data_IF_864105632356
#
_entry.id   IF_864105632356
#
_cell.length_a   1.000
_cell.length_b   1.000
_cell.length_c   1.000
_cell.angle_alpha   90.00
_cell.angle_beta   90.00
_cell.angle_gamma   90.00
#
_symmetry.space_group_name_H-M   'P 1'
#
loop_
_entity.id
_entity.type
_entity.pdbx_description
1 polymer ?
#
# COMPACT_ATOMS: atom_id res chain seq x y z
N UNK A 1 43.57 -7.47 -16.21
CA UNK A 1 42.14 -6.84 -16.73
C UNK A 1 40.98 -7.48 -16.78
N UNK A 2 41.29 -8.77 -17.61
CA UNK A 2 40.29 -9.77 -18.25
C UNK A 2 39.82 -10.91 -17.11
N UNK A 3 40.43 -10.55 -15.62
CA UNK A 3 40.07 -11.49 -14.40
C UNK A 3 38.98 -11.11 -14.02
N UNK A 4 39.30 -9.17 -13.97
CA UNK A 4 37.83 -8.54 -13.38
C UNK A 4 36.79 -8.50 -14.58
N UNK A 5 36.74 -8.81 -16.04
CA UNK A 5 35.84 -8.83 -16.54
C UNK A 5 34.99 -10.31 -16.35
N UNK A 6 35.77 -11.41 -16.40
CA UNK A 6 35.14 -12.28 -15.83
C UNK A 6 34.40 -12.51 -14.81
N UNK A 7 35.37 -12.11 -13.77
CA UNK A 7 34.60 -11.85 -12.80
C UNK A 7 33.25 -10.77 -12.53
N UNK A 8 33.30 -9.63 -13.14
CA UNK A 8 31.97 -9.29 -13.65
C UNK A 8 30.75 -9.95 -14.19
N UNK A 9 31.18 -11.30 -14.74
CA UNK A 9 30.20 -11.19 -16.13
C UNK A 9 29.75 -12.55 -15.08
N UNK A 10 30.81 -14.13 -14.07
CA UNK A 10 29.83 -14.30 -13.29
C UNK A 10 29.50 -14.21 -12.16
N UNK A 11 29.24 -12.61 -11.93
CA UNK A 11 28.47 -12.19 -11.22
C UNK A 11 27.60 -11.11 -11.31
N UNK A 12 26.53 -11.53 -12.61
CA UNK A 12 26.05 -10.47 -13.16
C UNK A 12 24.93 -10.12 -11.82
N UNK A 13 24.35 -10.66 -11.41
CA UNK A 13 23.41 -11.23 -10.59
C UNK A 13 23.62 -9.84 -9.35
N UNK A 14 24.50 -9.52 -9.01
CA UNK A 14 25.28 -8.41 -7.97
C UNK A 14 25.45 -6.76 -9.04
N UNK A 15 25.10 -6.02 -8.82
CA UNK A 15 25.21 -4.99 -9.02
C UNK A 15 26.04 -3.67 -8.55
N UNK A 16 26.43 -3.97 -7.11
CA UNK A 16 27.82 -3.22 -7.05
C UNK A 16 29.14 -3.86 -6.30
N UNK A 17 29.67 -3.33 -6.95
CA UNK A 17 31.20 -4.27 -6.42
C UNK A 17 32.16 -3.01 -5.64
N UNK A 18 32.81 -3.63 -4.66
CA UNK A 18 33.41 -2.96 -4.21
C UNK A 18 35.14 -2.99 -5.11
N UNK A 19 36.06 -1.47 -4.72
CA UNK A 19 37.12 -1.55 -6.09
C UNK A 19 38.66 -2.65 -5.34
N UNK A 20 38.11 -3.06 -4.12
CA UNK A 20 39.29 -3.91 -3.15
C UNK A 20 38.95 -5.25 -4.04
N UNK A 21 37.58 -5.78 -4.23
CA UNK A 21 37.07 -6.96 -4.60
C UNK A 21 37.97 -7.35 -6.04
N UNK A 22 37.38 -5.95 -6.79
CA UNK A 22 37.71 -6.44 -8.31
C UNK A 22 39.41 -6.38 -8.24
N UNK A 23 39.79 -5.11 -7.25
CA UNK A 23 41.55 -5.73 -7.69
C UNK A 23 42.34 -6.95 -7.00
N UNK A 24 41.37 -7.60 -6.26
CA UNK A 24 41.50 -9.33 -5.88
C UNK A 24 41.70 -10.05 -6.90
N UNK A 25 41.06 -9.97 -7.84
CA UNK A 25 40.72 -10.76 -9.29
C UNK A 25 41.83 -10.10 -10.30
N UNK A 26 42.52 -9.85 -10.57
CA UNK A 26 43.54 -9.16 -11.31
C UNK A 26 44.48 -10.29 -11.53
N UNK A 27 44.67 -11.09 -12.12
CA UNK A 27 45.76 -12.15 -12.89
C UNK A 27 46.49 -12.03 -13.28
N UNK A 28 48.16 -11.73 -12.33
CA UNK A 28 49.39 -11.33 -12.42
C UNK A 28 50.03 -10.52 -11.31
N UNK A 29 51.32 -11.01 -11.71
CA UNK A 29 52.33 -10.30 -10.43
C UNK A 29 52.68 -8.49 -10.16
N UNK A 30 51.73 -8.11 -10.97
CA UNK A 30 51.46 -6.75 -11.23
C UNK A 30 50.19 -6.11 -10.75
N UNK A 31 49.90 -5.71 -10.01
CA UNK A 31 48.44 -4.82 -9.36
C UNK A 31 48.42 -3.78 -9.72
N UNK A 32 47.43 -3.32 -10.85
CA UNK A 32 47.12 -1.70 -11.47
C UNK A 32 46.68 -0.85 -10.26
N UNK A 33 47.07 -0.01 -10.63
CA UNK A 33 46.83 1.55 -10.04
C UNK A 33 45.42 1.53 -9.54
N UNK A 34 44.66 1.98 -8.98
CA UNK A 34 42.85 2.13 -8.71
C UNK A 34 42.43 3.39 -10.27
N UNK A 35 43.37 3.99 -10.48
CA UNK A 35 43.35 5.06 -11.61
C UNK A 35 43.35 4.60 -12.93
N UNK A 36 43.68 3.54 -13.36
CA UNK A 36 44.27 2.70 -14.43
C UNK A 36 43.28 1.66 -14.26
N UNK A 37 42.14 0.78 -13.28
CA UNK A 37 41.03 0.13 -13.51
C UNK A 37 40.29 0.87 -13.78
N UNK A 38 39.90 2.12 -13.39
CA UNK A 38 38.79 2.83 -13.27
C UNK A 38 38.51 3.26 -15.15
N UNK A 39 39.85 3.82 -15.56
CA UNK A 39 40.15 4.25 -17.07
C UNK A 39 39.26 3.05 -17.68
N UNK A 40 39.98 1.94 -17.58
CA UNK A 40 39.00 0.63 -18.44
C UNK A 40 37.90 0.20 -18.12
N UNK A 41 37.64 0.50 -16.85
CA UNK A 41 35.91 0.12 -16.65
C UNK A 41 35.02 0.82 -17.32
N UNK A 42 35.35 2.23 -17.62
CA UNK A 42 34.82 3.44 -17.79
C UNK A 42 35.16 3.18 -19.78
N UNK A 43 36.65 2.67 -19.90
CA UNK A 43 36.41 2.38 -21.29
C UNK A 43 35.75 0.84 -21.91
N UNK A 44 35.46 0.52 -21.01
CA UNK A 44 34.63 -0.62 -21.90
C UNK A 44 32.92 -1.01 -21.35
N UNK A 45 32.75 -0.30 -19.82
CA UNK A 45 31.09 -0.44 -20.27
C UNK A 45 30.51 1.42 -19.67
N UNK A 46 31.44 2.40 -20.04
CA UNK A 46 31.03 3.85 -20.74
C UNK A 46 29.66 4.01 -19.08
N UNK A 47 28.43 4.63 -20.02
CA UNK A 47 27.67 5.05 -19.16
C UNK A 47 27.00 3.83 -18.42
N UNK A 48 27.02 2.29 -18.73
CA UNK A 48 26.08 1.36 -17.95
C UNK A 48 27.01 0.89 -16.99
N UNK A 49 28.19 1.98 -16.21
CA UNK A 49 28.56 2.07 -14.84
C UNK A 49 28.77 2.96 -14.02
N UNK A 50 28.59 3.57 -13.10
CA UNK A 50 28.57 4.71 -12.36
C UNK A 50 29.85 3.96 -11.12
N UNK A 51 30.86 5.07 -10.95
CA UNK A 51 31.78 4.99 -10.09
C UNK A 51 31.68 5.89 -8.57
N UNK A 52 31.55 5.82 -7.59
CA UNK A 52 31.38 6.72 -6.56
C UNK A 52 32.60 6.71 -5.49
N UNK A 53 33.25 7.75 -5.39
CA UNK A 53 34.16 7.94 -4.68
C UNK A 53 33.75 8.70 -3.70
N UNK A 54 33.68 8.08 -2.35
CA UNK A 54 33.19 9.65 -1.22
C UNK A 54 34.88 9.61 -0.37
N UNK A 55 34.87 10.86 0.11
CA UNK A 55 36.06 11.22 0.58
C UNK A 55 36.82 10.48 2.15
N UNK A 56 37.70 9.67 1.77
CA UNK A 56 37.66 8.43 2.90
C UNK A 56 37.12 7.59 2.80
N UNK A 57 36.70 6.83 2.32
CA UNK A 57 35.88 5.78 1.63
C UNK A 57 36.24 4.83 0.44
N UNK A 58 36.42 3.73 0.76
CA UNK A 58 36.44 2.58 -0.72
C UNK A 58 35.61 3.13 -1.79
N UNK A 59 36.40 3.13 -2.99
CA UNK A 59 35.45 2.83 -4.09
C UNK A 59 34.57 2.26 -4.56
N UNK A 60 33.57 2.23 -4.94
CA UNK A 60 32.47 1.43 -5.55
C UNK A 60 31.94 1.94 -6.98
N UNK A 61 32.07 0.47 -7.55
CA UNK A 61 31.29 0.38 -9.24
C UNK A 61 30.35 -0.20 -9.29
N UNK A 62 29.61 0.80 -9.69
CA UNK A 62 27.98 0.38 -9.86
C UNK A 62 27.62 -0.15 -11.08
N UNK A 63 26.77 -0.79 -11.69
CA UNK A 63 26.12 -0.51 -12.64
C UNK A 63 25.17 -0.21 -13.09
N UNK A 64 24.23 0.90 -13.81
CA UNK A 64 23.29 1.52 -13.60
C UNK A 64 22.28 0.74 -14.35
N UNK A 65 21.99 -0.27 -15.43
CA UNK A 65 21.26 -0.85 -16.10
C UNK A 65 21.30 -2.23 -16.39
N UNK A 66 22.36 -2.97 -15.33
CA UNK A 66 22.18 -4.45 -15.41
C UNK A 66 20.90 -5.31 -15.03
N UNK A 67 20.26 -4.19 -13.99
CA UNK A 67 19.02 -5.32 -13.53
C UNK A 67 18.24 -5.31 -14.68
N UNK A 68 17.97 -4.02 -15.36
CA UNK A 68 16.85 -3.70 -16.30
C UNK A 68 17.07 -4.83 -17.58
N UNK A 69 18.39 -5.07 -18.08
CA UNK A 69 19.19 -5.83 -19.09
C UNK A 69 18.84 -7.07 -18.59
N UNK A 70 19.13 -7.46 -17.44
CA UNK A 70 18.86 -9.26 -17.25
C UNK A 70 17.94 -9.45 -17.18
N UNK A 71 16.36 -8.20 -16.28
CA UNK A 71 14.93 -8.79 -15.86
C UNK A 71 14.81 -8.84 -17.42
N UNK A 72 14.98 -7.72 -18.95
CA UNK A 72 14.92 -8.01 -20.17
C UNK A 72 15.33 -9.65 -20.48
N UNK A 73 16.25 -9.99 -20.73
CA UNK A 73 16.93 -10.84 -21.29
C UNK A 73 16.51 -11.93 -20.80
N UNK A 74 16.25 -12.43 -19.35
CA UNK A 74 15.78 -13.47 -18.71
C UNK A 74 13.79 -13.73 -19.37
N UNK A 75 13.47 -11.99 -19.38
CA UNK A 75 12.14 -12.46 -19.85
C UNK A 75 11.53 -12.87 -20.81
N UNK A 76 12.76 -12.28 -21.88
CA UNK A 76 12.75 -12.62 -23.58
C UNK A 76 12.90 -14.50 -23.90
N UNK A 77 14.23 -14.79 -22.59
CA UNK A 77 14.44 -16.61 -22.61
C UNK A 77 13.60 -17.18 -22.22
N UNK A 78 13.13 -16.62 -21.35
CA UNK A 78 11.64 -17.87 -20.91
C UNK A 78 10.25 -18.24 -21.63
N UNK A 79 10.40 -16.82 -22.78
CA UNK A 79 9.14 -17.44 -23.49
C UNK A 79 8.72 -18.56 -24.00
N UNK A 80 7.61 -18.76 -23.76
CA UNK A 80 7.07 -20.07 -24.47
C UNK A 80 6.35 -20.11 -25.73
N UNK A 81 7.13 -20.89 -26.22
CA UNK A 81 6.28 -21.52 -27.89
C UNK A 81 4.95 -21.27 -28.13
N UNK A 82 3.64 -22.20 -26.87
CA UNK A 82 2.72 -22.31 -27.05
C UNK A 82 1.91 -21.15 -26.55
N UNK A 83 1.45 -20.51 -27.25
CA UNK A 83 0.66 -19.32 -27.88
C UNK A 83 -0.62 -18.80 -25.66
N UNK A 84 -0.91 -19.82 -25.93
CA UNK A 84 -1.92 -20.29 -24.31
C UNK A 84 -0.88 -19.99 -23.48
N UNK A 85 0.02 -20.81 -23.04
CA UNK A 85 0.80 -20.65 -21.90
C UNK A 85 1.63 -19.14 -21.91
N UNK A 86 2.39 -18.77 -22.82
CA UNK A 86 2.67 -17.63 -23.20
C UNK A 86 1.99 -16.46 -22.32
N UNK A 87 0.52 -16.47 -22.83
CA UNK A 87 -0.69 -15.81 -22.10
C UNK A 87 -0.76 -15.61 -20.50
N UNK A 88 -0.75 -17.12 -19.94
CA UNK A 88 -0.57 -17.23 -18.80
C UNK A 88 0.42 -16.70 -17.77
N UNK A 89 1.80 -17.25 -18.74
CA UNK A 89 3.06 -16.36 -18.20
C UNK A 89 2.65 -15.11 -17.63
N UNK A 90 2.24 -14.07 -18.76
CA UNK A 90 2.45 -12.56 -18.80
C UNK A 90 1.43 -12.14 -17.29
N UNK A 91 0.21 -12.73 -17.27
CA UNK A 91 -0.81 -13.18 -16.39
C UNK A 91 -0.04 -12.84 -14.84
N UNK A 92 0.49 -14.18 -14.77
CA UNK A 92 1.33 -14.49 -13.78
C UNK A 92 2.49 -13.17 -13.15
N UNK A 93 3.75 -12.84 -14.73
CA UNK A 93 3.99 -12.05 -13.84
C UNK A 93 3.53 -10.74 -13.65
N UNK A 94 2.25 -10.27 -13.98
CA UNK A 94 1.78 -9.14 -13.94
C UNK A 94 1.29 -9.07 -12.32
N UNK A 95 0.71 -10.39 -12.35
CA UNK A 95 0.11 -10.69 -10.65
C UNK A 95 1.40 -10.40 -9.79
N UNK A 96 2.65 -11.14 -10.28
CA UNK A 96 3.65 -11.24 -9.08
C UNK A 96 4.00 -9.73 -8.87
N UNK A 97 4.12 -8.27 -9.82
CA UNK A 97 4.34 -7.18 -9.75
C UNK A 97 2.80 -6.65 -8.99
N UNK A 98 1.67 -6.89 -9.18
CA UNK A 98 0.65 -5.84 -8.39
C UNK A 98 0.67 -6.81 -7.00
N UNK A 99 0.90 -7.86 -6.69
CA UNK A 99 1.46 -8.51 -4.97
C UNK A 99 2.24 -8.01 -4.80
N UNK A 100 3.96 -7.71 -5.40
CA UNK A 100 4.72 -6.76 -4.57
C UNK A 100 4.47 -5.39 -4.37
N UNK A 101 3.93 -4.70 -5.21
CA UNK A 101 3.43 -3.14 -4.86
C UNK A 101 2.50 -3.53 -3.64
N UNK A 102 1.48 -4.09 -3.63
CA UNK A 102 0.69 -4.25 -2.13
C UNK A 102 1.47 -4.10 -1.42
N UNK A 103 2.77 -5.52 -0.76
CA UNK A 103 3.82 -5.80 -0.09
C UNK A 103 4.30 -4.39 0.14
N UNK A 104 4.61 -3.66 -0.70
CA UNK A 104 5.72 -2.17 -0.81
C UNK A 104 4.92 -1.51 0.18
N UNK A 105 3.70 -1.11 -0.46
CA UNK A 105 2.97 -0.24 0.48
C UNK A 105 3.04 -0.42 2.26
N UNK A 106 3.37 0.93 2.57
CA UNK A 106 3.35 1.09 4.45
C UNK A 106 1.80 1.61 4.63
N UNK A 107 1.04 0.45 6.00
CA UNK A 107 -0.27 1.09 6.15
C UNK A 107 -0.16 1.01 7.77
N UNK A 108 -0.71 2.59 8.07
CA UNK A 108 -0.69 2.51 9.63
C UNK A 108 -2.07 1.51 9.95
N UNK A 109 -1.61 1.53 11.36
CA UNK A 109 -2.43 0.27 12.17
C UNK A 109 -2.74 1.11 13.58
N UNK A 110 -1.67 2.07 13.65
CA UNK A 110 -1.83 2.23 15.40
C UNK A 110 -3.38 3.45 15.95
N UNK A 111 -3.68 3.70 14.36
CA UNK A 111 -4.26 5.24 14.64
C UNK A 111 -5.69 5.01 13.76
N UNK A 112 -6.99 4.95 14.37
CA UNK A 112 -8.09 4.51 13.47
C UNK A 112 -8.37 6.14 12.94
N UNK A 113 -8.66 6.41 11.80
CA UNK A 113 -8.98 8.09 11.64
C UNK A 113 -10.36 8.38 12.22
N UNK A 114 -10.38 9.71 12.46
CA UNK A 114 -11.80 9.94 12.65
C UNK A 114 -13.10 9.52 11.87
N UNK A 115 -13.91 9.62 12.48
CA UNK A 115 -15.41 9.13 11.86
C UNK A 115 -15.89 10.29 10.88
N UNK A 116 -15.84 11.18 10.96
CA UNK A 116 -15.76 12.50 9.58
C UNK A 116 -14.72 12.10 8.19
N UNK A 117 -13.69 11.54 8.83
CA UNK A 117 -12.21 11.20 7.94
C UNK A 117 -11.85 9.81 7.98
N UNK A 118 -13.02 8.89 7.95
CA UNK A 118 -12.57 7.39 7.75
C UNK A 118 -13.12 6.95 6.69
N UNK A 119 -14.41 7.71 5.78
CA UNK A 119 -14.16 7.24 4.05
C UNK A 119 -13.61 8.24 3.11
N UNK A 120 -13.03 9.31 3.92
CA UNK A 120 -11.81 10.41 3.07
C UNK A 120 -10.81 9.40 2.32
N UNK A 121 -10.49 9.79 0.79
CA UNK A 121 -9.67 9.39 0.05
C UNK A 121 -9.17 7.70 0.31
N UNK A 122 -9.75 6.99 0.51
CA UNK A 122 -9.84 5.80 0.39
C UNK A 122 -8.91 5.30 -0.87
N UNK A 123 -9.12 5.92 -1.81
CA UNK A 123 -8.52 5.44 -3.10
C UNK A 123 -7.11 5.61 -3.14
N UNK A 124 -6.43 6.36 -2.20
CA UNK A 124 -4.96 6.86 -1.87
C UNK A 124 -4.34 5.28 -1.36
N UNK A 125 -5.36 4.74 -0.72
CA UNK A 125 -4.74 3.28 -0.57
C UNK A 125 -4.22 2.14 -1.31
N UNK A 126 -4.87 2.41 -2.23
CA UNK A 126 -4.68 1.33 -3.48
C UNK A 126 -3.45 1.66 -4.11
N UNK A 127 -2.96 0.75 -4.28
CA UNK A 127 -1.25 1.00 -5.22
C UNK A 127 -1.71 1.02 -6.87
N UNK A 128 -0.95 2.05 -7.74
CA UNK A 128 -1.03 2.36 -8.75
C UNK A 128 -1.33 1.11 -9.58
N UNK A 129 -0.91 0.04 -9.61
CA UNK A 129 -0.82 -1.55 -10.66
C UNK A 129 -1.88 -1.63 -10.54
N UNK A 130 -2.35 -1.72 -9.54
CA UNK A 130 -3.81 -2.43 -8.70
C UNK A 130 -4.58 -1.45 -9.28
N UNK A 131 -4.61 -0.50 -9.07
CA UNK A 131 -5.47 0.59 -10.02
C UNK A 131 -5.69 0.25 -11.67
N UNK A 132 -4.52 0.63 -12.65
CA UNK A 132 -4.41 0.24 -13.75
C UNK A 132 -4.79 -1.13 -14.22
N UNK A 133 -4.53 -2.03 -13.68
CA UNK A 133 -5.02 -3.58 -13.60
C UNK A 133 -6.58 -3.65 -13.65
N UNK A 134 -7.39 -2.75 -12.77
CA UNK A 134 -8.58 -3.26 -11.47
C UNK A 134 -9.33 -2.10 -13.14
N UNK A 135 -8.89 -0.84 -13.49
CA UNK A 135 -9.59 -0.19 -14.27
C UNK A 135 -9.50 -0.99 -15.84
N UNK A 136 -8.59 -1.06 -16.33
CA UNK A 136 -8.29 -1.99 -17.66
C UNK A 136 -9.33 -3.04 -17.76
N UNK A 137 -9.33 -3.86 -16.67
CA UNK A 137 -10.28 -5.43 -16.16
C UNK A 137 -12.09 -5.23 -16.50
N UNK A 138 -12.51 -3.77 -15.74
CA UNK A 138 -13.44 -3.37 -15.17
C UNK A 138 -14.08 -2.48 -16.56
N UNK A 139 -13.19 -1.38 -16.34
CA UNK A 139 -13.64 -0.24 -17.24
C UNK A 139 -13.35 -0.09 -18.52
N UNK A 140 -12.91 -1.15 -19.55
CA UNK A 140 -12.64 -0.96 -20.71
C UNK A 140 -13.66 -1.10 -21.42
N UNK A 141 -13.95 -0.64 -22.57
CA UNK A 141 -15.21 -0.21 -23.48
C UNK A 141 -16.91 -0.11 -23.03
N UNK A 142 -16.80 0.41 -21.77
CA UNK A 142 -18.14 0.60 -21.28
C UNK A 142 -18.33 2.12 -20.58
N UNK A 143 -19.40 2.92 -21.89
CA UNK A 143 -20.20 3.65 -21.54
C UNK A 143 -21.25 3.89 -20.49
N UNK A 144 -21.20 4.71 -19.78
CA UNK A 144 -21.55 5.35 -18.37
C UNK A 144 -21.47 5.88 -17.22
N UNK A 145 -22.10 5.17 -16.36
CA UNK A 145 -22.02 6.48 -14.78
C UNK A 145 -20.61 5.70 -14.05
N UNK A 146 -19.32 6.74 -14.79
CA UNK A 146 -17.96 6.46 -14.69
C UNK A 146 -17.45 5.91 -12.72
N UNK A 147 -18.42 7.13 -11.69
CA UNK A 147 -18.22 6.96 -10.31
C UNK A 147 -18.76 6.28 -9.40
N UNK A 148 -19.48 5.61 -10.23
CA UNK A 148 -20.51 4.20 -9.26
C UNK A 148 -19.35 3.17 -9.59
N UNK A 149 -18.64 2.69 -10.59
CA UNK A 149 -18.03 2.09 -11.13
C UNK A 149 -16.93 1.92 -10.74
N UNK A 150 -15.82 3.24 -10.46
CA UNK A 150 -14.72 3.74 -9.55
C UNK A 150 -14.81 2.96 -8.17
N UNK A 151 -16.16 2.98 -7.33
CA UNK A 151 -16.63 2.71 -5.84
C UNK A 151 -16.56 1.34 -6.07
N UNK A 152 -17.16 0.58 -6.90
CA UNK A 152 -16.58 -0.98 -7.10
C UNK A 152 -15.40 -1.27 -7.42
N UNK A 153 -14.57 -0.66 -8.38
CA UNK A 153 -12.57 -0.66 -8.74
C UNK A 153 -12.65 -0.76 -6.79
N UNK A 154 -12.75 0.43 -6.30
CA UNK A 154 -12.03 0.44 -5.23
C UNK A 154 -12.14 -0.33 -3.66
N UNK A 155 -13.77 -0.74 -4.08
CA UNK A 155 -14.60 -2.15 -3.04
C UNK A 155 -13.75 -3.02 -3.44
N UNK A 156 -13.18 -3.54 -4.57
CA UNK A 156 -12.86 -4.95 -5.02
C UNK A 156 -10.83 -5.33 -4.79
N UNK A 157 -10.77 -3.42 -4.98
CA UNK A 157 -9.19 -3.37 -4.54
C UNK A 157 -8.58 -3.38 -2.97
N UNK A 158 -9.74 -2.93 -2.09
CA UNK A 158 -9.40 -3.03 -1.04
C UNK A 158 -9.49 -4.53 -0.52
N UNK A 159 -10.55 -5.36 -0.86
CA UNK A 159 -10.25 -6.85 -0.91
C UNK A 159 -9.38 -7.61 -1.58
N UNK A 160 -8.80 -7.15 -2.30
CA UNK A 160 -7.37 -8.00 -2.81
C UNK A 160 -6.80 -7.68 -1.47
N UNK A 161 -6.07 -6.11 -1.61
CA UNK A 161 -5.49 -5.59 -0.93
C UNK A 161 -5.59 -6.66 1.02
N UNK A 162 -6.64 -7.06 1.42
CA UNK A 162 -7.28 -7.65 3.22
C UNK A 162 -6.41 -8.88 2.11
N UNK A 163 -7.11 -9.85 0.97
CA UNK A 163 -6.64 -11.21 0.99
C UNK A 163 -5.09 -11.31 0.58
N UNK A 164 -3.95 -9.96 0.31
CA UNK A 164 -2.81 -10.27 0.05
C UNK A 164 -1.74 -9.99 1.41
N UNK A 165 -2.79 -9.43 2.51
CA UNK A 165 -2.05 -8.97 3.49
C UNK A 165 -3.38 -8.88 4.57
N UNK A 166 -4.07 -10.29 5.31
CA UNK A 166 -4.55 -9.76 6.11
C UNK A 166 -4.28 -8.97 7.51
N UNK A 167 -3.61 -9.16 7.62
CA UNK A 167 -3.17 -8.68 9.03
C UNK A 167 -2.28 -6.75 8.66
N UNK A 168 -2.19 -7.05 7.62
CA UNK A 168 -1.87 -5.74 7.17
C UNK A 168 -2.05 -4.42 6.68
N UNK A 169 -3.55 -4.09 6.81
CA UNK A 169 -4.04 -3.44 6.23
C UNK A 169 -5.83 -3.41 6.92
N UNK A 170 -6.13 -1.88 6.99
CA UNK A 170 -7.60 -1.92 7.10
C UNK A 170 -8.14 -1.24 6.58
N UNK A 171 -9.19 -2.03 5.92
CA UNK A 171 -9.89 -1.50 4.85
C UNK A 171 -11.06 -0.50 5.56
N UNK A 172 -11.19 0.87 5.47
CA UNK A 172 -12.21 1.81 5.73
C UNK A 172 -13.76 1.42 5.02
N UNK A 173 -13.47 0.94 4.16
CA UNK A 173 -14.57 0.10 3.34
C UNK A 173 -15.20 -0.64 4.20
N UNK A 174 -14.64 -1.63 4.57
CA UNK A 174 -15.36 -2.92 4.98
C UNK A 174 -15.74 -3.05 6.54
N UNK A 175 -14.83 -1.76 7.27
CA UNK A 175 -14.89 -1.59 8.50
C UNK A 175 -16.03 -0.92 8.64
N UNK A 176 -16.12 0.34 7.87
CA UNK A 176 -18.02 1.14 7.64
C UNK A 176 -18.76 0.30 7.39
N UNK A 177 -18.46 -0.58 6.35
CA UNK A 177 -20.16 -1.58 6.58
C UNK A 177 -20.02 -2.44 7.53
N UNK A 178 -18.98 -2.90 8.33
CA UNK A 178 -18.79 -4.14 9.88
C UNK A 178 -20.14 -3.34 10.68
N UNK A 179 -19.52 -1.99 10.84
CA UNK A 179 -19.86 -1.13 11.90
C UNK A 179 -21.56 -0.48 11.42
N UNK A 180 -21.50 -0.41 10.39
CA UNK A 180 -23.29 -0.14 9.94
C UNK A 180 -24.17 -1.24 10.50
N UNK A 181 -23.73 -2.37 9.74
CA UNK A 181 -24.34 -3.62 10.29
C UNK A 181 -24.72 -3.73 11.96
N UNK A 182 -23.52 -3.64 12.62
CA UNK A 182 -24.17 -3.82 13.82
C UNK A 182 -24.29 -3.04 14.67
N UNK A 183 -24.37 -1.31 14.15
CA UNK A 183 -25.48 -0.63 14.47
C UNK A 183 -26.72 -0.96 14.06
N UNK A 184 -26.94 -1.59 13.11
CA UNK A 184 -28.81 -1.56 12.20
C UNK A 184 -29.23 -2.88 13.34
N UNK A 185 -28.37 -3.62 12.98
CA UNK A 185 -28.96 -5.22 13.37
C UNK A 185 -28.49 -6.12 14.79
N UNK A 186 -27.51 -5.58 15.43
CA UNK A 186 -26.45 -5.94 16.60
C UNK A 186 -25.99 -7.36 16.40
N UNK A 187 -26.04 -7.98 15.28
CA UNK A 187 -25.44 -9.20 15.02
C UNK A 187 -24.50 -9.49 14.68
N UNK A 188 -23.30 -10.14 15.59
CA UNK A 188 -22.17 -10.27 15.55
C UNK A 188 -22.18 -11.54 15.11
N UNK A 189 -23.17 -12.65 14.42
CA UNK A 189 -23.37 -13.75 13.61
C UNK A 189 -23.45 -12.97 11.50
N UNK A 190 -24.26 -12.22 11.83
CA UNK A 190 -23.96 -11.21 10.51
C UNK A 190 -22.94 -10.92 10.14
N UNK A 191 -22.35 -10.35 11.09
CA UNK A 191 -20.74 -9.61 10.17
C UNK A 191 -19.89 -10.45 10.18
N UNK A 192 -19.89 -11.89 11.31
CA UNK A 192 -18.98 -12.48 10.55
C UNK A 192 -19.21 -13.68 9.71
N UNK A 193 -20.17 -13.83 9.04
CA UNK A 193 -20.48 -14.45 7.55
C UNK A 193 -20.45 -13.73 6.78
N UNK A 194 -20.41 -11.99 6.47
CA UNK A 194 -20.26 -11.10 5.55
C UNK A 194 -18.71 -10.70 5.43
N UNK A 195 -17.84 -11.10 6.97
CA UNK A 195 -16.92 -10.59 6.91
C UNK A 195 -15.49 -12.03 6.23
N UNK A 196 -16.49 -13.23 6.61
CA UNK A 196 -15.27 -14.62 5.72
C UNK A 196 -16.05 -15.01 4.54
N UNK A 197 -16.53 -14.08 3.99
CA UNK A 197 -16.61 -13.60 2.75
C UNK A 197 -15.66 -12.32 2.12
N UNK A 198 -15.57 -11.96 2.69
CA UNK A 198 -14.62 -10.72 2.32
C UNK A 198 -15.72 -8.90 1.94
N UNK A 199 -16.44 -8.93 2.52
CA UNK A 199 -17.59 -8.05 2.62
C UNK A 199 -17.48 -7.20 3.55
N UNK A 200 -17.19 -7.86 5.07
CA UNK A 200 -17.14 -6.97 5.98
C UNK A 200 -15.91 -7.18 6.57
N UNK A 201 -15.41 -6.21 7.33
CA UNK A 201 -14.53 -6.06 8.53
C UNK A 201 -15.10 -7.23 9.54
N UNK A 202 -14.31 -8.14 10.61
CA UNK A 202 -14.41 -8.48 11.81
C UNK A 202 -15.08 -8.30 12.97
N UNK A 203 -16.28 -8.57 13.36
CA UNK A 203 -17.16 -7.92 14.92
C UNK A 203 -15.51 -7.82 15.68
N UNK A 204 -14.96 -8.30 15.84
CA UNK A 204 -13.82 -7.84 16.98
C UNK A 204 -13.21 -6.60 16.21
N UNK A 205 -12.55 -6.20 14.89
CA UNK A 205 -12.47 -5.00 14.39
C UNK A 205 -13.45 -4.08 14.60
N UNK A 206 -14.52 -3.88 13.78
CA UNK A 206 -15.58 -3.27 14.27
C UNK A 206 -15.83 -2.97 15.71
N UNK A 207 -15.56 -3.60 16.96
CA UNK A 207 -15.97 -3.37 18.24
C UNK A 207 -14.74 -2.05 18.72
N UNK A 208 -13.75 -2.68 18.03
CA UNK A 208 -12.31 -2.05 18.52
C UNK A 208 -12.66 -0.22 17.94
N UNK A 209 -12.97 -0.37 16.61
CA UNK A 209 -13.28 0.96 16.33
C UNK A 209 -14.38 1.63 16.66
N UNK A 210 -15.31 0.81 16.99
CA UNK A 210 -16.47 1.79 17.69
C UNK A 210 -15.97 2.43 18.86
N UNK A 211 -15.00 1.40 19.81
CA UNK A 211 -14.15 1.62 21.11
C UNK A 211 -13.39 3.12 21.12
N UNK A 212 -13.04 2.98 19.76
CA UNK A 212 -11.86 4.34 19.55
C UNK A 212 -12.95 5.44 19.41
N UNK A 213 -13.86 5.36 18.66
CA UNK A 213 -14.69 6.40 18.43
C UNK A 213 -15.01 6.88 20.11
N UNK A 214 -15.80 6.17 20.77
CA UNK A 214 -15.26 6.49 22.14
C UNK A 214 -14.53 7.27 22.63
N UNK A 215 -13.37 6.68 22.73
CA UNK A 215 -12.47 7.69 23.66
C UNK A 215 -11.29 9.12 22.63
N UNK A 216 -12.25 9.04 21.61
CA UNK A 216 -11.36 10.48 21.12
C UNK A 216 -11.81 11.32 22.12
N UNK A 217 -10.27 11.97 22.19
CA UNK A 217 -10.74 13.37 22.88
C UNK A 217 -11.80 14.02 22.46
N UNK A 218 -12.58 14.94 23.02
CA UNK A 218 -13.07 16.53 22.97
C UNK A 218 -12.50 17.18 22.16
N UNK A 219 -13.32 17.68 20.92
CA UNK A 219 -12.46 18.80 20.19
C UNK A 219 -11.68 20.01 21.75
N UNK A 220 -11.19 20.86 21.17
CA UNK A 220 -10.08 22.09 22.31
C UNK A 220 -11.39 22.89 21.40
N UNK A 221 -12.05 23.48 22.83
CA UNK A 221 -12.87 24.89 22.99
C UNK A 221 -12.09 25.75 22.64
N UNK A 222 -12.23 26.87 21.74
CA UNK A 222 -11.12 28.04 20.96
C UNK A 222 -11.67 28.97 22.49
N UNK A 223 -10.23 29.62 22.50
CA UNK A 223 -10.32 30.85 23.90
C UNK A 223 -11.04 31.46 23.05
N UNK A 224 -11.79 32.40 24.12
CA UNK A 224 -12.54 33.40 24.04
C UNK A 224 -13.99 33.04 23.19
N UNK A 225 -14.41 31.91 22.77
CA UNK A 225 -15.66 31.63 21.97
C UNK A 225 -16.85 31.24 23.22
N UNK A 226 -18.00 31.37 23.41
CA UNK A 226 -19.50 31.50 23.61
C UNK A 226 -19.52 29.93 23.45
N UNK A 227 -19.43 29.09 24.55
CA UNK A 227 -20.48 27.89 24.89
C UNK A 227 -21.63 27.69 24.82
N UNK A 228 -22.92 26.95 24.10
CA UNK A 228 -23.91 26.40 24.73
C UNK A 228 -24.26 25.44 24.77
N UNK A 229 -24.65 24.91 25.71
CA UNK A 229 -24.85 23.20 25.70
C UNK A 229 -26.21 23.33 25.23
N UNK A 230 -26.22 22.10 24.71
CA UNK A 230 -28.19 22.13 24.16
C UNK A 230 -28.14 20.16 24.69
N UNK A 231 -28.84 19.97 25.08
CA UNK A 231 -29.31 18.49 25.65
C UNK A 231 -30.90 18.00 24.75
N UNK A 232 -30.22 16.81 23.91
CA UNK A 232 -31.04 16.27 23.41
C UNK A 232 -31.70 14.65 24.12
N UNK A 233 -32.83 14.04 23.63
CA UNK A 233 -33.02 13.01 24.00
C UNK A 233 -32.98 12.19 23.21
N UNK A 234 -32.26 10.95 22.66
CA UNK A 234 -32.29 9.94 21.76
C UNK A 234 -32.59 8.34 22.73
N UNK A 235 -33.98 8.13 21.78
CA UNK A 235 -34.69 7.28 22.09
C UNK A 235 -33.88 5.95 21.20
N UNK A 236 -33.48 4.68 21.45
CA UNK A 236 -33.19 3.64 20.63
C UNK A 236 -34.01 2.59 20.77
N UNK A 237 -34.88 2.44 19.56
CA UNK A 237 -35.68 0.74 20.11
C UNK A 237 -34.69 -0.67 19.29
N UNK A 238 -33.78 -1.05 20.93
CA UNK A 238 -32.71 -1.91 21.28
C UNK A 238 -33.34 -3.70 20.25
N UNK A 239 -34.83 -3.31 20.39
CA UNK A 239 -35.15 -4.50 19.87
C UNK A 239 -36.13 -4.88 18.74
N UNK A 240 -36.61 -4.72 17.46
CA UNK A 240 -36.95 -4.05 16.12
C UNK A 240 -38.88 -4.67 16.23
N UNK A 241 -38.91 -5.82 17.30
CA UNK A 241 -40.16 -6.66 16.51
C UNK A 241 -41.21 -5.63 17.74
N UNK A 242 -41.22 -5.26 18.88
CA UNK A 242 -42.31 -5.03 19.85
C UNK A 242 -42.22 -3.70 20.75
N UNK A 243 -41.07 -2.79 20.09
CA UNK A 243 -40.97 -1.22 21.53
C UNK A 243 -41.31 -1.79 22.49
N UNK A 244 -40.76 -2.88 23.61
CA UNK A 244 -40.27 -3.32 24.29
C UNK A 244 -38.99 -3.26 24.85
N UNK A 245 -37.79 -2.72 25.63
CA UNK A 245 -36.96 -2.64 25.89
C UNK A 245 -35.59 -1.14 24.69
N UNK A 246 -36.46 0.15 24.95
CA UNK A 246 -35.95 1.53 24.63
C UNK A 246 -34.96 1.84 25.57
N UNK A 247 -33.72 2.51 24.50
CA UNK A 247 -32.52 2.67 25.05
C UNK A 247 -32.77 4.37 25.19
N UNK A 248 -32.65 5.02 26.15
CA UNK A 248 -32.97 5.99 26.57
C UNK A 248 -31.57 6.33 26.97
N UNK A 249 -30.84 7.70 26.08
CA UNK A 249 -29.42 8.33 26.19
C UNK A 249 -29.85 9.94 26.25
N UNK A 250 -29.45 10.51 26.79
CA UNK A 250 -29.45 12.05 26.67
C UNK A 250 -28.11 12.42 26.13
N UNK A 251 -28.11 13.20 25.08
CA UNK A 251 -27.09 13.70 24.55
C UNK A 251 -26.62 15.37 24.83
N UNK A 252 -26.08 15.75 25.05
CA UNK A 252 -25.33 17.50 25.13
C UNK A 252 -24.29 17.76 24.25
N UNK A 253 -24.47 18.36 23.18
CA UNK A 253 -23.91 19.17 22.48
C UNK A 253 -23.52 20.09 22.39
N UNK A 254 -22.49 20.31 22.40
CA UNK A 254 -21.61 22.24 22.74
C UNK A 254 -21.53 23.04 21.47
N UNK A 255 -21.96 23.89 21.57
CA UNK A 255 -22.08 24.84 20.09
C UNK A 255 -21.31 25.84 21.00
N UNK A 256 -20.36 25.98 19.91
CA UNK A 256 -18.83 27.10 20.39
C UNK A 256 -19.36 28.22 19.28
N UNK A 257 -19.72 29.65 19.30
CA UNK A 257 -19.28 30.47 18.45
C UNK A 257 -18.34 31.58 18.74
N UNK A 258 -17.34 32.17 17.51
CA UNK A 258 -16.31 32.75 18.12
C UNK A 258 -16.99 34.51 17.40
N UNK A 259 -16.58 34.79 18.60
CA UNK A 259 -16.87 36.52 18.12
C UNK A 259 -15.93 37.01 17.68
N UNK A 260 -16.01 37.37 16.43
CA UNK A 260 -14.81 38.58 15.54
C UNK A 260 -15.97 39.90 16.44
N UNK A 261 -15.03 40.48 17.16
CA UNK A 261 -15.14 41.87 17.55
C UNK A 261 -15.12 43.00 15.98
N UNK A 262 -15.87 43.29 15.74
CA UNK A 262 -16.18 44.43 14.90
C UNK A 262 -14.64 46.09 15.53
#
# INVERSE_FOLDING_TARGET
MEGIYSFLKENSDECQFSMTELMSHVNGNFVPHIKTVKVHLEAKYGEDILIIEKQKRNCVVCFRNTGFKILADKWYQEKKQNSHEERLRVIREAAAIIREDIRGVVYDKQNYPPSDEFVRDVEAAVPESLQVFLSTAIMKDKRGALDSRKKKCTSIAHAIIIAVRPRSFFSPLQIGVGTYLYKKFGSKNLINILSAMGFSAPYREVTIFENSCIHRPESEILENSFSQFVFHIADFNINTLDGRVTFHAMGGNSLCDSFHGY
#
